data_IF_145458973969
#
_entry.id   IF_145458973969
#
_cell.length_a   1.000
_cell.length_b   1.000
_cell.length_c   1.000
_cell.angle_alpha   90.00
_cell.angle_beta   90.00
_cell.angle_gamma   90.00
#
_symmetry.space_group_name_H-M   'P 1'
#
loop_
_entity.id
_entity.type
_entity.pdbx_description
1 polymer ?
#
# COMPACT_ATOMS: atom_id res chain seq x y z
N UNK A 1 -0.70 17.67 -0.73
CA UNK A 1 0.84 17.54 -1.71
C UNK A 1 0.77 17.56 -2.71
N UNK A 2 0.46 15.79 -2.78
CA UNK A 2 1.08 15.36 -3.94
C UNK A 2 0.37 15.39 -5.40
N UNK A 3 -1.46 15.49 -5.31
CA UNK A 3 -1.85 16.12 -6.36
C UNK A 3 -1.90 17.16 -7.04
N UNK A 4 -1.94 18.47 -6.06
CA UNK A 4 -1.24 19.65 -6.19
C UNK A 4 0.02 19.75 -6.94
N UNK A 5 0.98 19.59 -6.57
CA UNK A 5 2.39 19.04 -7.71
C UNK A 5 2.27 18.41 -8.76
N UNK A 6 1.17 17.43 -9.28
CA UNK A 6 0.88 16.45 -10.07
C UNK A 6 -0.33 17.50 -11.20
N UNK A 7 -0.87 18.10 -10.81
CA UNK A 7 -1.19 19.37 -11.62
C UNK A 7 -0.74 20.47 -11.67
N UNK A 8 0.48 21.09 -10.84
CA UNK A 8 1.37 21.38 -11.53
C UNK A 8 1.87 20.95 -12.72
N UNK A 9 2.59 20.12 -12.58
CA UNK A 9 3.50 19.27 -13.57
C UNK A 9 2.94 18.98 -14.65
N UNK A 10 1.98 19.26 -15.01
CA UNK A 10 1.21 18.44 -15.75
C UNK A 10 0.68 19.89 -16.97
N UNK A 11 0.23 20.66 -15.59
CA UNK A 11 -0.37 22.49 -16.55
C UNK A 11 1.18 23.06 -16.74
N UNK A 12 2.11 22.78 -16.23
CA UNK A 12 3.84 23.17 -17.50
C UNK A 12 4.17 22.56 -18.39
N UNK A 13 3.64 21.04 -18.19
CA UNK A 13 3.92 20.16 -19.50
C UNK A 13 2.93 20.66 -20.88
N UNK A 14 1.54 21.21 -20.29
CA UNK A 14 0.69 21.57 -21.48
C UNK A 14 0.72 23.16 -21.54
N UNK A 15 1.63 23.86 -21.25
CA UNK A 15 1.74 25.18 -21.64
C UNK A 15 0.58 26.04 -20.95
N UNK A 16 0.20 25.60 -19.57
CA UNK A 16 -1.14 26.14 -18.97
C UNK A 16 -0.27 26.94 -18.17
N UNK A 17 -0.86 28.06 -17.65
CA UNK A 17 -0.17 28.64 -16.25
C UNK A 17 -0.51 28.43 -15.24
N UNK A 18 0.27 27.89 -14.06
CA UNK A 18 0.33 27.25 -13.18
C UNK A 18 -0.03 28.31 -11.87
N UNK A 19 -1.49 27.85 -11.35
CA UNK A 19 -1.55 28.92 -9.92
C UNK A 19 -0.94 29.05 -8.89
N UNK A 20 -0.33 29.80 -8.21
CA UNK A 20 0.76 30.38 -7.44
C UNK A 20 0.52 29.79 -5.88
N UNK A 21 -1.50 29.74 -5.83
CA UNK A 21 -2.06 29.26 -5.05
C UNK A 21 -1.60 27.18 -4.81
N UNK A 22 -1.40 27.19 -5.76
CA UNK A 22 -1.33 25.29 -5.94
C UNK A 22 -0.12 25.28 -5.60
N UNK A 23 1.10 25.56 -6.13
CA UNK A 23 2.35 25.07 -5.26
C UNK A 23 2.67 25.71 -3.65
N UNK A 24 1.92 26.81 -3.67
CA UNK A 24 2.51 27.66 -2.17
C UNK A 24 1.33 26.92 -1.10
N UNK A 25 -0.20 26.24 -1.86
CA UNK A 25 -0.53 25.32 -1.04
C UNK A 25 -0.11 23.79 -0.54
N UNK A 26 0.78 23.63 -1.78
CA UNK A 26 1.37 22.28 -1.71
C UNK A 26 2.70 21.96 -0.72
N UNK A 27 3.18 23.38 -0.55
CA UNK A 27 4.35 23.63 0.49
C UNK A 27 3.92 23.20 1.76
N UNK A 28 2.78 23.78 2.24
CA UNK A 28 2.17 23.84 3.55
C UNK A 28 1.46 22.95 4.20
N UNK A 29 0.74 21.89 3.09
CA UNK A 29 -0.22 21.05 3.43
C UNK A 29 0.63 19.97 4.41
N UNK A 30 0.14 19.95 5.90
CA UNK A 30 0.75 18.72 6.74
C UNK A 30 1.12 17.37 6.72
N UNK A 31 2.14 16.66 6.53
CA UNK A 31 1.96 15.29 7.21
C UNK A 31 2.34 14.88 8.67
N UNK A 32 1.64 14.93 9.71
CA UNK A 32 2.26 14.49 10.64
C UNK A 32 2.73 13.91 11.05
N UNK A 33 4.32 13.87 11.55
CA UNK A 33 5.10 12.86 11.48
C UNK A 33 5.91 13.43 13.24
N UNK A 34 6.30 12.35 14.03
CA UNK A 34 6.85 12.75 15.15
C UNK A 34 8.70 12.04 15.25
N UNK A 35 8.98 13.11 15.27
CA UNK A 35 10.63 13.56 15.50
C UNK A 35 11.33 12.35 15.95
N UNK A 36 10.59 12.06 17.49
CA UNK A 36 11.27 11.21 18.84
C UNK A 36 10.88 9.86 18.16
N UNK A 37 10.22 9.59 18.11
CA UNK A 37 9.48 7.84 17.56
C UNK A 37 9.37 7.71 16.05
N UNK A 38 9.64 8.73 15.64
CA UNK A 38 9.97 8.16 14.31
C UNK A 38 8.84 7.52 12.99
N UNK A 39 7.51 7.88 13.53
CA UNK A 39 6.16 7.51 13.28
C UNK A 39 5.36 8.97 12.62
N UNK A 40 4.56 8.71 11.77
CA UNK A 40 3.54 9.03 10.92
C UNK A 40 2.49 9.23 12.24
N UNK A 41 1.62 10.18 13.12
CA UNK A 41 0.48 9.73 13.56
C UNK A 41 -0.77 10.18 12.75
N UNK A 42 -1.54 9.07 12.31
CA UNK A 42 -2.98 9.07 11.68
C UNK A 42 -3.49 10.45 11.52
N UNK A 43 -3.83 11.44 12.84
CA UNK A 43 -3.86 13.34 12.72
C UNK A 43 -3.53 13.66 13.39
N UNK A 44 -3.58 15.17 14.34
CA UNK A 44 -3.09 15.44 15.06
C UNK A 44 -3.82 15.32 16.47
N UNK A 45 -2.92 14.89 17.19
CA UNK A 45 -3.45 14.42 18.39
C UNK A 45 -3.76 13.02 18.73
N UNK A 46 -3.50 12.44 17.50
CA UNK A 46 -3.55 10.66 17.95
C UNK A 46 -2.41 10.43 19.21
N UNK A 47 -3.44 9.50 19.82
CA UNK A 47 -2.73 8.97 20.43
C UNK A 47 -2.52 7.45 20.41
N UNK A 48 -0.66 7.07 20.39
CA UNK A 48 -0.70 5.22 20.21
C UNK A 48 -1.20 4.60 20.83
N UNK A 49 -1.91 3.54 20.00
CA UNK A 49 -3.24 2.40 21.06
C UNK A 49 -4.36 3.07 20.84
N UNK A 50 -4.71 4.03 20.14
CA UNK A 50 -6.50 3.86 19.71
C UNK A 50 -6.92 3.19 18.54
N UNK A 51 -7.81 2.45 18.81
CA UNK A 51 -7.96 1.40 17.92
C UNK A 51 -8.41 2.40 16.43
N UNK A 52 -7.54 1.14 15.34
CA UNK A 52 -7.83 1.82 13.74
C UNK A 52 -8.79 0.98 13.41
N UNK A 53 -9.37 1.55 12.36
CA UNK A 53 -10.80 0.78 11.61
C UNK A 53 -10.16 -0.24 10.56
N UNK A 54 -9.10 0.43 9.71
CA UNK A 54 -8.61 -0.17 8.18
C UNK A 54 -7.01 1.04 8.36
N UNK A 55 -6.70 -0.13 7.28
CA UNK A 55 -5.30 0.64 6.55
C UNK A 55 -5.91 2.44 6.56
N UNK A 56 -4.90 3.34 7.52
CA UNK A 56 -4.65 4.71 6.67
C UNK A 56 -3.39 5.22 6.82
N UNK A 57 -2.81 5.33 7.78
CA UNK A 57 -1.26 5.41 7.83
C UNK A 57 -0.34 4.74 6.84
N UNK A 58 -0.35 3.42 6.95
CA UNK A 58 0.65 2.61 6.28
C UNK A 58 0.03 2.42 4.92
N UNK A 59 -0.54 3.50 4.01
CA UNK A 59 -1.32 3.64 3.01
C UNK A 59 -0.08 4.89 2.12
N UNK A 60 0.34 5.51 2.95
CA UNK A 60 1.55 6.35 3.39
C UNK A 60 3.15 6.06 2.31
N UNK A 61 3.37 4.71 2.56
CA UNK A 61 4.81 3.92 2.20
C UNK A 61 3.74 3.17 0.71
N UNK A 62 2.70 2.67 0.61
CA UNK A 62 2.38 1.96 -0.56
C UNK A 62 0.42 2.35 -0.59
N UNK A 63 0.00 2.87 -1.10
CA UNK A 63 0.24 2.93 -2.51
C UNK A 63 0.63 4.59 -2.59
N UNK A 64 1.10 5.69 -1.63
CA UNK A 64 1.46 6.70 -2.04
C UNK A 64 2.90 7.20 -2.10
N UNK A 65 3.52 6.05 -1.71
CA UNK A 65 5.18 5.99 -1.75
C UNK A 65 5.76 7.36 -1.47
N UNK A 66 5.47 7.93 -0.33
CA UNK A 66 5.51 8.93 0.49
C UNK A 66 7.12 8.56 0.64
N UNK A 67 7.99 9.86 0.83
CA UNK A 67 9.15 9.80 0.65
C UNK A 67 9.63 9.43 2.49
N UNK A 68 10.36 8.54 3.25
CA UNK A 68 10.41 7.50 4.15
C UNK A 68 11.66 7.12 4.72
N UNK A 69 12.28 6.87 5.74
CA UNK A 69 13.57 5.93 6.04
C UNK A 69 12.42 4.76 5.91
N UNK A 70 13.14 3.68 5.81
CA UNK A 70 12.88 2.24 6.04
C UNK A 70 12.59 1.77 7.74
N UNK A 71 12.98 3.01 8.73
CA UNK A 71 13.03 2.82 9.79
C UNK A 71 11.46 3.63 9.98
N UNK A 72 11.33 4.82 9.54
CA UNK A 72 9.79 5.55 9.37
C UNK A 72 8.99 4.37 9.53
N UNK A 73 9.21 4.03 8.04
CA UNK A 73 8.41 3.07 6.76
C UNK A 73 8.09 1.41 8.38
N UNK A 74 9.18 1.13 8.82
CA UNK A 74 8.80 0.06 10.15
C UNK A 74 8.02 0.30 11.07
N UNK A 75 8.35 1.92 11.74
CA UNK A 75 7.72 2.33 12.96
C UNK A 75 6.31 2.54 12.36
N UNK A 76 6.18 3.08 11.54
CA UNK A 76 4.38 3.27 11.06
C UNK A 76 3.79 1.99 10.92
N UNK A 77 4.11 0.74 10.38
CA UNK A 77 3.38 -0.66 10.18
C UNK A 77 3.38 -1.07 12.09
N UNK A 78 4.75 -1.16 12.20
CA UNK A 78 4.51 -1.75 14.11
C UNK A 78 3.36 -0.96 14.83
N UNK A 79 3.30 0.01 14.86
CA UNK A 79 2.59 1.37 15.36
C UNK A 79 0.94 0.97 15.28
N UNK A 80 0.90 1.00 13.70
CA UNK A 80 -0.81 0.20 13.23
C UNK A 80 -1.32 -0.57 13.36
N UNK A 81 -0.36 -2.10 13.17
CA UNK A 81 -1.06 -3.55 13.05
C UNK A 81 -1.99 -3.51 14.53
N UNK A 82 -0.74 -3.91 15.52
CA UNK A 82 -1.71 -4.34 16.58
C UNK A 82 -3.18 -3.25 17.24
N UNK A 83 -3.27 -1.90 16.31
CA UNK A 83 -4.52 -1.60 16.56
C UNK A 83 -5.44 -1.52 15.60
N UNK A 84 -5.36 -2.26 14.62
CA UNK A 84 -6.07 -2.39 13.82
C UNK A 84 -7.03 -3.34 13.82
N UNK A 85 -8.06 -3.13 13.51
CA UNK A 85 -9.72 -4.06 13.99
C UNK A 85 -9.18 -5.38 12.80
N UNK A 86 -9.47 -6.42 13.73
CA UNK A 86 -9.18 -7.74 12.99
C UNK A 86 -11.02 -7.99 12.21
N UNK A 87 -11.49 -7.56 12.41
CA UNK A 87 -13.19 -7.83 11.42
C UNK A 87 -13.23 -6.24 10.81
N UNK A 88 -11.83 -5.27 10.30
CA UNK A 88 -12.18 -4.36 9.58
C UNK A 88 -12.24 -5.02 7.77
N UNK A 89 -12.46 -4.15 7.02
CA UNK A 89 -12.21 -4.57 5.66
C UNK A 89 -11.42 -5.29 4.92
N UNK A 90 -11.69 -6.06 4.15
CA UNK A 90 -10.38 -7.03 3.45
C UNK A 90 -9.69 -6.75 2.52
N UNK A 91 -9.41 -5.46 2.13
CA UNK A 91 -8.53 -4.67 1.64
C UNK A 91 -6.98 -4.34 2.91
N UNK A 92 -7.22 -4.18 4.14
CA UNK A 92 -6.26 -3.46 4.89
C UNK A 92 -5.19 -4.46 5.54
N UNK A 93 -5.01 -6.06 5.39
CA UNK A 93 -4.01 -6.84 5.53
C UNK A 93 -3.31 -6.75 4.40
N UNK A 94 -3.90 -6.45 3.34
CA UNK A 94 -2.68 -6.61 2.11
C UNK A 94 -2.04 -5.51 1.90
N UNK A 95 -2.55 -4.22 2.68
CA UNK A 95 -1.54 -3.27 2.65
C UNK A 95 -0.21 -3.07 3.55
N UNK A 96 -0.87 -3.61 4.83
CA UNK A 96 0.26 -4.48 5.41
C UNK A 96 1.33 -5.38 5.28
N UNK A 97 0.67 -6.42 4.71
CA UNK A 97 1.45 -7.05 3.28
C UNK A 97 2.42 -6.50 2.79
N UNK A 98 2.23 -5.61 1.65
CA UNK A 98 2.88 -4.94 0.78
C UNK A 98 4.35 -4.26 2.03
N UNK A 99 3.39 -3.23 3.00
CA UNK A 99 4.57 -2.73 3.45
C UNK A 99 5.68 -3.40 4.42
N UNK A 100 5.30 -4.97 4.65
CA UNK A 100 6.63 -6.21 5.40
C UNK A 100 6.91 -6.54 4.31
N UNK A 101 6.69 -6.44 2.80
CA UNK A 101 7.57 -7.35 2.02
C UNK A 101 8.51 -5.67 1.35
N UNK A 102 8.01 -4.44 1.15
CA UNK A 102 9.01 -3.52 1.00
C UNK A 102 10.27 -3.54 2.46
N UNK A 103 9.97 -3.79 3.33
CA UNK A 103 10.91 -4.11 3.97
C UNK A 103 11.84 -5.66 4.36
N UNK A 104 11.55 -6.31 3.24
CA UNK A 104 12.05 -7.77 3.61
C UNK A 104 11.39 -8.62 4.40
N UNK A 105 10.32 -8.12 5.23
CA UNK A 105 9.92 -8.77 6.47
C UNK A 105 8.85 -10.13 6.39
N UNK A 106 9.15 -11.27 5.26
CA UNK A 106 8.37 -11.69 4.67
C UNK A 106 7.75 -12.52 5.19
N UNK A 107 8.04 -13.00 7.00
CA UNK A 107 7.18 -13.77 7.33
C UNK A 107 6.12 -12.83 8.27
N UNK A 108 6.23 -11.31 9.04
CA UNK A 108 5.22 -10.65 8.63
C UNK A 108 4.33 -10.56 7.91
N UNK A 109 4.76 -10.48 7.07
CA UNK A 109 3.90 -10.21 5.53
C UNK A 109 3.20 -11.20 5.33
N UNK A 110 3.67 -12.36 5.42
CA UNK A 110 2.86 -13.96 5.14
C UNK A 110 1.61 -14.34 6.61
N UNK A 111 1.78 -13.65 7.38
CA UNK A 111 0.88 -13.52 8.66
C UNK A 111 -0.16 -12.40 8.48
N UNK A 112 0.25 -11.40 7.20
CA UNK A 112 -0.81 -10.41 7.11
C UNK A 112 -1.61 -11.07 6.00
N UNK A 113 -0.91 -11.68 5.10
CA UNK A 113 -1.86 -12.34 3.93
C UNK A 113 -2.53 -13.39 4.32
N UNK A 114 -2.16 -14.13 5.49
CA UNK A 114 -3.43 -15.22 6.05
C UNK A 114 -4.59 -14.88 6.06
N UNK A 115 -4.66 -13.65 7.07
CA UNK A 115 -5.54 -12.59 7.68
C UNK A 115 -6.52 -12.47 6.49
N UNK A 116 -6.18 -12.44 5.10
CA UNK A 116 -6.96 -12.01 3.73
C UNK A 116 -7.70 -13.11 3.66
N UNK A 117 -7.50 -14.25 3.58
CA UNK A 117 -8.32 -15.64 3.34
C UNK A 117 -9.60 -15.82 4.60
N UNK A 118 -9.34 -15.17 5.17
CA UNK A 118 -10.83 -15.15 6.01
C UNK A 118 -12.12 -14.39 5.63
N UNK A 119 -11.79 -13.74 4.38
CA UNK A 119 -13.05 -13.03 3.32
C UNK A 119 -13.39 -13.78 2.70
N UNK A 120 -12.60 -14.96 2.64
CA UNK A 120 -13.05 -15.90 1.61
C UNK A 120 -14.46 -16.71 1.92
N UNK A 121 -14.96 -16.85 1.26
CA UNK A 121 -16.80 -17.64 1.38
C UNK A 121 -16.34 -18.68 0.68
N UNK A 122 -16.93 -19.98 1.07
CA UNK A 122 -17.30 -21.17 0.44
C UNK A 122 -18.20 -21.31 -0.17
N UNK A 123 -18.85 -22.45 -1.07
CA UNK A 123 -17.88 -23.04 -1.68
C UNK A 123 -17.34 -22.30 -3.07
N UNK A 124 -17.71 -20.76 -3.34
CA UNK A 124 -17.56 -19.93 -4.58
C UNK A 124 -16.32 -19.45 -4.16
N UNK A 125 -15.56 -19.75 -3.25
CA UNK A 125 -14.35 -18.61 -3.09
C UNK A 125 -14.19 -17.06 -3.24
N UNK A 126 -15.50 -16.67 -3.06
CA UNK A 126 -15.79 -15.37 -3.43
C UNK A 126 -15.94 -14.50 -2.28
N UNK A 127 -15.15 -12.94 -2.40
CA UNK A 127 -14.73 -12.45 -1.32
C UNK A 127 -15.74 -11.44 -0.28
N UNK A 128 -15.75 -10.91 0.93
CA UNK A 128 -16.55 -10.35 1.48
C UNK A 128 -16.12 -9.04 2.01
N UNK A 129 -16.47 -8.14 2.43
CA UNK A 129 -15.96 -6.97 2.95
C UNK A 129 -15.53 -7.16 4.37
N UNK A 130 -16.21 -8.19 5.49
CA UNK A 130 -15.98 -8.27 6.57
C UNK A 130 -15.90 -10.13 6.73
N UNK A 131 -15.05 -10.38 7.82
CA UNK A 131 -14.50 -11.35 8.17
C UNK A 131 -15.94 -12.27 8.48
N UNK A 132 -16.64 -11.97 9.38
CA UNK A 132 -17.74 -12.24 9.60
C UNK A 132 -18.97 -12.94 8.68
N UNK A 133 -18.92 -12.48 7.51
CA UNK A 133 -19.61 -12.90 6.45
C UNK A 133 -20.79 -11.17 5.73
N UNK A 134 -20.36 -10.11 6.99
CA UNK A 134 -21.22 -8.90 6.69
C UNK A 134 -20.36 -8.30 5.95
N UNK A 135 -21.35 -7.10 5.38
CA UNK A 135 -20.78 -6.28 4.13
C UNK A 135 -21.49 -6.15 2.90
N UNK A 136 -20.25 -6.01 2.16
CA UNK A 136 -20.50 -6.32 0.64
C UNK A 136 -19.76 -7.75 0.57
N UNK A 137 -21.06 -8.33 -0.85
CA UNK A 137 -20.74 -9.70 -1.38
C UNK A 137 -20.02 -9.66 -2.80
N UNK A 138 -19.03 -10.60 -3.24
CA UNK A 138 -18.25 -9.91 -4.34
C UNK A 138 -17.37 -9.09 -4.48
N UNK A 139 -16.63 -8.49 -3.25
CA UNK A 139 -16.06 -7.40 -2.20
C UNK A 139 -14.75 -7.33 -3.24
N UNK A 140 -14.88 -6.86 -4.37
CA UNK A 140 -13.76 -6.34 -5.42
C UNK A 140 -12.42 -5.74 -4.54
N UNK A 141 -12.90 -4.90 -4.01
CA UNK A 141 -11.70 -4.22 -3.66
C UNK A 141 -10.80 -5.01 -2.48
N UNK A 142 -11.26 -5.93 -1.83
CA UNK A 142 -11.00 -7.21 -1.30
C UNK A 142 -10.03 -7.64 -2.34
N UNK A 143 -10.18 -8.23 -3.21
CA UNK A 143 -9.75 -9.37 -4.01
C UNK A 143 -8.94 -8.66 -5.35
N UNK A 144 -8.59 -6.94 -5.36
CA UNK A 144 -7.78 -5.92 -5.63
C UNK A 144 -6.69 -5.67 -4.63
N UNK A 145 -6.88 -5.43 -3.36
CA UNK A 145 -5.85 -5.50 -2.08
C UNK A 145 -5.18 -6.27 -2.61
N UNK A 146 -5.39 -8.18 -2.56
CA UNK A 146 -5.09 -9.06 -2.69
C UNK A 146 -4.05 -9.36 -3.23
N UNK A 147 -4.55 -8.99 -4.93
CA UNK A 147 -3.76 -8.82 -6.09
C UNK A 147 -2.90 -8.28 -5.97
N UNK A 148 -2.85 -6.92 -5.42
CA UNK A 148 -2.32 -5.84 -5.14
C UNK A 148 -0.36 -6.20 -4.06
N UNK A 149 -0.73 -7.19 -3.61
CA UNK A 149 -0.11 -7.76 -2.64
C UNK A 149 0.72 -8.83 -3.36
N UNK A 150 0.32 -9.27 -4.19
CA UNK A 150 1.32 -10.49 -4.69
C UNK A 150 1.79 -9.67 -5.97
N UNK A 151 1.08 -8.86 -6.90
CA UNK A 151 1.95 -7.93 -7.86
C UNK A 151 2.75 -6.98 -7.18
N UNK A 152 2.30 -6.13 -6.32
CA UNK A 152 3.03 -4.99 -5.96
C UNK A 152 4.16 -5.16 -4.74
N UNK A 153 3.69 -6.24 -3.69
CA UNK A 153 4.39 -6.41 -2.75
C UNK A 153 5.36 -7.87 -3.08
N UNK A 154 5.19 -8.79 -3.88
CA UNK A 154 6.14 -9.73 -4.25
C UNK A 154 6.95 -9.98 -4.73
N UNK A 155 6.81 -9.14 -5.96
CA UNK A 155 7.64 -7.99 -7.13
C UNK A 155 8.21 -6.89 -6.67
N UNK A 156 7.96 -6.24 -5.54
CA UNK A 156 8.34 -4.73 -5.46
C UNK A 156 8.35 -4.42 -6.51
N UNK A 157 7.35 -4.29 -7.34
CA UNK A 157 7.19 -3.41 -8.77
C UNK A 157 6.67 -1.83 -8.33
N UNK A 158 7.15 -0.96 -8.52
CA UNK A 158 6.78 0.09 -8.87
C UNK A 158 7.14 1.42 -10.00
N UNK A 159 6.27 2.16 -10.11
CA UNK A 159 6.40 2.83 -11.66
C UNK A 159 6.59 4.16 -11.14
N UNK A 160 7.29 4.32 -11.16
CA UNK A 160 7.92 6.23 -11.36
C UNK A 160 7.65 7.27 -12.04
N UNK A 161 8.41 8.41 -12.31
CA UNK A 161 8.13 9.34 -13.92
C UNK A 161 8.74 8.86 -14.65
N UNK A 162 10.35 8.33 -14.48
CA UNK A 162 11.28 7.74 -15.32
C UNK A 162 11.70 6.18 -15.79
N UNK A 163 10.85 5.47 -14.88
CA UNK A 163 11.14 4.60 -14.84
C UNK A 163 9.89 3.05 -13.83
N UNK A 164 10.71 2.01 -14.31
CA UNK A 164 9.90 0.95 -13.77
C UNK A 164 10.78 -0.15 -13.14
N UNK A 165 10.61 -0.17 -11.34
CA UNK A 165 11.76 -0.48 -10.53
C UNK A 165 11.15 -1.86 -10.23
N UNK A 166 11.84 -3.05 -10.19
CA UNK A 166 11.54 -4.02 -9.11
C UNK A 166 12.02 -4.25 -8.04
N UNK A 167 12.01 -5.13 -6.73
CA UNK A 167 12.73 -5.19 -5.82
C UNK A 167 11.75 -6.08 -4.99
N UNK A 168 12.50 -7.76 -5.78
CA UNK A 168 11.22 -8.77 -5.32
C UNK A 168 11.72 -9.06 -3.71
N UNK A 169 10.62 -9.49 -3.10
CA UNK A 169 10.16 -10.43 -2.18
C UNK A 169 9.31 -11.17 -1.70
N UNK A 170 10.05 -13.20 -2.60
CA UNK A 170 9.35 -13.91 -2.36
C UNK A 170 9.03 -14.68 -0.89
N UNK A 171 7.79 -14.86 -0.60
CA UNK A 171 7.51 -15.59 0.10
C UNK A 171 8.38 -17.38 0.53
N UNK A 172 8.72 -17.60 1.38
CA UNK A 172 9.12 -18.69 1.77
C UNK A 172 8.69 -20.42 1.05
N UNK A 173 7.29 -20.38 1.28
CA UNK A 173 6.59 -21.33 -0.03
C UNK A 173 6.72 -20.94 -1.54
N UNK A 174 6.77 -20.20 -2.06
CA UNK A 174 7.12 -19.22 -3.30
C UNK A 174 8.52 -19.70 -4.08
N UNK A 175 8.68 -20.56 -4.70
CA UNK A 175 10.06 -20.85 -5.35
C UNK A 175 10.38 -19.95 -6.54
N UNK A 176 8.77 -20.15 -7.56
CA UNK A 176 8.90 -19.09 -8.62
C UNK A 176 7.52 -18.33 -8.76
N UNK A 177 7.82 -17.00 -9.41
CA UNK A 177 6.20 -15.88 -9.94
C UNK A 177 6.61 -15.68 -11.31
N UNK A 178 5.78 -16.24 -11.60
CA UNK A 178 5.60 -15.88 -13.14
C UNK A 178 4.72 -14.48 -13.54
N UNK A 179 4.85 -13.47 -13.76
CA UNK A 179 4.03 -12.37 -14.09
C UNK A 179 3.44 -12.09 -15.42
N UNK A 180 2.14 -12.03 -16.36
CA UNK A 180 2.36 -11.72 -17.62
C UNK A 180 1.38 -10.66 -17.64
N UNK A 181 1.31 -10.08 -19.38
CA UNK A 181 0.20 -9.29 -19.24
C UNK A 181 0.74 -7.68 -18.82
N UNK A 182 1.76 -7.27 -17.90
CA UNK A 182 1.87 -6.22 -18.17
C UNK A 182 2.35 -4.98 -19.33
N UNK A 183 1.25 -4.17 -19.08
CA UNK A 183 1.65 -3.05 -20.42
C UNK A 183 2.34 -1.94 -19.83
N UNK A 184 3.56 -1.78 -20.34
CA UNK A 184 4.04 -0.23 -19.98
C UNK A 184 4.96 0.46 -21.60
N UNK A 185 4.83 1.75 -21.33
CA UNK A 185 5.13 2.36 -22.42
C UNK A 185 5.41 1.78 -23.82
N UNK A 186 4.12 1.20 -24.54
CA UNK A 186 4.30 0.75 -25.55
C UNK A 186 4.61 -0.99 -25.53
N UNK A 187 4.95 -1.42 -24.34
CA UNK A 187 5.70 -2.41 -24.30
C UNK A 187 5.20 -3.81 -23.64
N UNK A 188 4.88 -4.27 -23.95
CA UNK A 188 3.96 -6.42 -22.95
C UNK A 188 5.18 -6.91 -22.65
N UNK A 189 5.19 -7.02 -21.20
CA UNK A 189 6.63 -7.07 -20.26
C UNK A 189 6.09 -8.84 -19.63
N UNK A 190 6.66 -9.71 -20.09
CA UNK A 190 6.48 -10.88 -19.38
C UNK A 190 8.00 -11.39 -18.46
N UNK A 191 7.81 -11.48 -16.83
CA UNK A 191 8.90 -11.30 -15.81
C UNK A 191 8.74 -12.63 -15.39
N UNK A 192 9.78 -13.28 -15.29
CA UNK A 192 9.84 -14.28 -13.81
C UNK A 192 10.90 -13.75 -12.47
N UNK A 193 10.45 -14.29 -11.44
CA UNK A 193 11.40 -14.22 -10.15
C UNK A 193 11.51 -15.07 -9.34
N UNK A 194 12.59 -15.87 -9.59
CA UNK A 194 13.32 -16.90 -9.05
C UNK A 194 13.93 -17.20 -7.81
N UNK A 195 13.72 -17.93 -6.26
CA UNK A 195 14.77 -17.69 -5.91
C UNK A 195 15.81 -18.10 -6.03
#
# INVERSE_FOLDING_TARGET
>A
QRSLKFAAAVAQDLLIPVPVEWVDCAKKVKVPFDAEKKYHPEYDGYSPGEPVKQADVVLLGFPLMHPMSSEVRRNDLEMYEPVTELSGPAMTWSMFAVGWLELKEVQKAQSQLRKCFSNITEPFKIWVENSDGSGAVNFLTGMGGFLQAVLFGYTGFRITRSSLCFDPALPDDVNKLSITGVSYVGNKLKFTITK
#
